data_IF_013856145545
#
_entry.id   IF_013856145545
#
_cell.length_a   1.000
_cell.length_b   1.000
_cell.length_c   1.000
_cell.angle_alpha   90.00
_cell.angle_beta   90.00
_cell.angle_gamma   90.00
#
_symmetry.space_group_name_H-M   'P 1'
#
loop_
_entity.id
_entity.type
_entity.pdbx_description
1 polymer ?
#
# COMPACT_ATOMS: atom_id res chain seq x y z
N UNK A 1 13.56 -34.19 -9.42
CA UNK A 1 13.03 -35.10 -8.87
C UNK A 1 13.37 -34.23 -7.27
N UNK A 2 13.07 -33.37 -6.88
CA UNK A 2 13.22 -32.31 -5.16
C UNK A 2 11.76 -32.16 -4.96
N UNK A 3 11.41 -32.69 -3.75
CA UNK A 3 10.48 -32.76 -3.19
C UNK A 3 9.55 -31.35 -2.12
N UNK A 4 8.66 -30.75 -3.36
CA UNK A 4 7.94 -29.86 -2.60
C UNK A 4 6.29 -30.61 -2.11
N UNK A 5 6.70 -31.98 -2.26
CA UNK A 5 5.81 -32.65 -0.75
C UNK A 5 5.57 -32.53 0.11
N UNK A 6 5.35 -31.83 1.20
CA UNK A 6 4.90 -31.13 2.86
C UNK A 6 4.60 -30.05 3.01
N UNK A 7 3.26 -29.81 3.68
CA UNK A 7 2.50 -29.15 4.33
C UNK A 7 2.10 -27.77 3.42
N UNK A 8 0.95 -27.25 4.01
CA UNK A 8 0.53 -25.59 3.15
C UNK A 8 1.22 -24.86 3.96
N UNK A 9 1.29 -24.86 5.37
CA UNK A 9 2.30 -23.99 5.81
C UNK A 9 3.97 -23.45 5.13
N UNK A 10 4.59 -24.58 4.55
CA UNK A 10 6.04 -24.38 3.98
C UNK A 10 5.62 -23.31 2.59
N UNK A 11 4.35 -23.86 1.57
CA UNK A 11 4.37 -23.17 0.69
C UNK A 11 4.00 -21.75 0.74
N UNK A 12 3.58 -21.65 1.69
CA UNK A 12 3.17 -20.59 2.01
C UNK A 12 3.95 -19.25 2.52
N UNK A 13 5.14 -20.20 3.20
CA UNK A 13 5.93 -19.02 3.89
C UNK A 13 7.01 -18.66 2.71
N UNK A 14 7.45 -19.52 1.83
CA UNK A 14 8.54 -19.30 1.03
C UNK A 14 7.34 -18.57 -0.30
N UNK A 15 6.38 -18.08 -0.36
CA UNK A 15 5.67 -17.48 -1.29
C UNK A 15 5.34 -15.96 -0.30
N UNK A 16 5.44 -15.82 0.86
CA UNK A 16 5.38 -14.75 1.54
C UNK A 16 7.19 -13.98 0.88
N UNK A 17 8.03 -14.74 1.37
CA UNK A 17 9.29 -14.44 1.07
C UNK A 17 9.76 -13.78 -0.52
N UNK A 18 9.28 -15.16 -1.12
CA UNK A 18 9.65 -14.51 -2.65
C UNK A 18 8.31 -13.24 -3.24
N UNK A 19 7.62 -13.09 -2.48
CA UNK A 19 6.53 -11.98 -2.69
C UNK A 19 7.16 -10.04 -2.36
N UNK A 20 8.46 -10.89 -1.38
CA UNK A 20 8.59 -9.64 -0.75
C UNK A 20 10.53 -9.46 -1.45
N UNK A 21 10.63 -10.03 -1.82
CA UNK A 21 12.26 -10.19 -2.15
C UNK A 21 12.77 -11.01 -3.77
N UNK A 22 11.48 -11.82 -4.10
CA UNK A 22 11.82 -12.34 -5.84
C UNK A 22 11.77 -11.60 -6.56
N UNK A 23 11.96 -12.22 -8.00
CA UNK A 23 11.43 -11.72 -9.56
C UNK A 23 9.43 -12.29 -9.43
N UNK A 24 8.71 -11.68 -9.62
CA UNK A 24 7.20 -12.24 -9.92
C UNK A 24 7.00 -13.39 -10.78
N UNK A 25 8.11 -13.39 -11.29
CA UNK A 25 8.52 -14.83 -12.59
C UNK A 25 8.46 -16.34 -11.69
N UNK A 26 9.13 -16.41 -10.65
CA UNK A 26 9.73 -17.32 -9.38
C UNK A 26 8.81 -17.25 -8.32
N UNK A 27 7.98 -16.13 -8.40
CA UNK A 27 6.69 -16.13 -7.38
C UNK A 27 5.74 -16.93 -8.46
N UNK A 28 5.12 -16.32 -9.60
CA UNK A 28 3.94 -17.92 -10.26
C UNK A 28 4.57 -18.84 -10.52
N UNK A 29 6.34 -19.35 -10.58
CA UNK A 29 6.04 -21.02 -10.87
C UNK A 29 6.05 -21.60 -9.57
N UNK A 30 6.69 -20.74 -8.60
CA UNK A 30 6.35 -21.37 -6.84
C UNK A 30 4.60 -21.81 -7.37
N UNK A 31 3.74 -20.90 -7.23
CA UNK A 31 2.41 -21.23 -7.60
C UNK A 31 1.78 -22.15 -8.30
N UNK A 32 2.49 -22.01 -9.43
CA UNK A 32 2.09 -23.45 -9.94
C UNK A 32 2.37 -24.77 -10.14
N UNK A 33 3.24 -24.67 -8.75
CA UNK A 33 3.57 -26.00 -8.32
C UNK A 33 2.73 -26.44 -7.10
N UNK A 34 1.84 -25.54 -6.79
CA UNK A 34 0.77 -25.75 -5.77
C UNK A 34 -0.17 -26.84 -6.16
N UNK A 35 -0.67 -27.75 -5.98
CA UNK A 35 -1.64 -28.75 -6.33
C UNK A 35 -3.02 -28.10 -5.70
N UNK A 36 -3.05 -27.76 -4.74
CA UNK A 36 -4.42 -27.05 -4.13
C UNK A 36 -3.46 -25.65 -3.49
N UNK A 37 -3.36 -24.57 -4.12
CA UNK A 37 -3.13 -23.30 -2.92
C UNK A 37 -4.48 -23.24 -1.83
N UNK A 38 -3.89 -22.53 -0.65
CA UNK A 38 -4.89 -22.06 0.15
C UNK A 38 -4.84 -20.76 -0.33
N UNK A 39 -5.52 -19.88 0.80
CA UNK A 39 -5.83 -18.48 0.94
C UNK A 39 -4.41 -17.28 1.05
N UNK A 40 -3.48 -17.95 1.73
CA UNK A 40 -2.24 -17.50 1.88
C UNK A 40 -1.54 -17.20 0.34
N UNK A 41 -1.48 -18.35 -0.09
CA UNK A 41 -1.11 -18.52 -1.83
C UNK A 41 -1.10 -17.94 -2.42
N UNK A 42 -2.96 -17.97 -2.70
CA UNK A 42 -3.77 -16.67 -3.54
C UNK A 42 -3.27 -15.30 -2.95
N UNK A 43 -3.32 -14.79 -1.76
CA UNK A 43 -3.00 -13.68 -1.44
C UNK A 43 -1.73 -12.92 -1.52
N UNK A 44 -0.49 -13.72 -1.62
CA UNK A 44 0.56 -13.77 -1.86
C UNK A 44 1.08 -13.56 -3.20
N UNK A 45 0.48 -14.05 -4.31
CA UNK A 45 0.27 -14.08 -5.66
C UNK A 45 0.33 -12.77 -5.51
N UNK A 46 -1.63 -12.19 -5.68
CA UNK A 46 -1.82 -11.42 -5.90
C UNK A 46 -1.20 -10.16 -5.10
N UNK A 47 -0.35 -10.07 -3.68
CA UNK A 47 0.04 -8.74 -3.47
C UNK A 47 1.80 -8.89 -4.69
N UNK A 48 2.13 -9.80 -4.86
CA UNK A 48 3.32 -10.25 -5.97
C UNK A 48 3.28 -9.35 -7.08
N UNK A 49 2.03 -9.47 -8.04
CA UNK A 49 1.58 -8.91 -9.03
C UNK A 49 1.17 -7.28 -8.68
N UNK A 50 0.50 -7.00 -7.64
CA UNK A 50 0.70 -5.60 -7.12
C UNK A 50 1.63 -4.88 -7.01
N UNK A 51 2.99 -5.54 -6.35
CA UNK A 51 4.19 -4.78 -6.13
C UNK A 51 5.15 -4.61 -7.35
N UNK A 52 4.56 -5.58 -8.26
CA UNK A 52 5.09 -5.45 -9.15
C UNK A 52 4.42 -4.37 -10.46
N UNK A 53 3.72 -3.26 -10.13
CA UNK A 53 3.08 -2.54 -10.87
C UNK A 53 2.05 -3.38 -12.02
N UNK A 54 1.80 -4.73 -12.18
CA UNK A 54 0.56 -5.70 -12.89
C UNK A 54 -0.35 -5.82 -11.98
N UNK A 55 -1.23 -4.09 -12.12
CA UNK A 55 -2.55 -4.46 -11.71
C UNK A 55 -3.55 -5.45 -11.97
N UNK A 56 -3.67 -5.42 -13.21
CA UNK A 56 -4.60 -6.22 -14.41
C UNK A 56 -4.82 -7.53 -13.91
N UNK A 57 -3.17 -7.82 -13.86
CA UNK A 57 -3.22 -9.72 -13.40
C UNK A 57 -3.60 -9.96 -12.22
N UNK A 58 -2.73 -8.99 -10.75
CA UNK A 58 -3.64 -8.66 -9.60
C UNK A 58 -5.01 -9.19 -9.60
N UNK A 59 -5.61 -8.26 -10.51
CA UNK A 59 -7.07 -8.32 -10.21
C UNK A 59 -7.99 -9.64 -10.77
N UNK A 60 -7.12 -10.18 -12.06
CA UNK A 60 -7.44 -11.27 -12.62
C UNK A 60 -7.21 -12.96 -11.44
N UNK A 61 -6.24 -12.71 -10.62
CA UNK A 61 -5.90 -13.26 -9.78
C UNK A 61 -6.66 -13.34 -8.43
N UNK A 62 -7.18 -12.37 -8.01
CA UNK A 62 -8.45 -11.52 -6.91
C UNK A 62 -10.04 -12.61 -7.29
N UNK A 63 -9.77 -12.20 -9.03
CA UNK A 63 -11.36 -12.97 -9.43
C UNK A 63 -11.41 -14.18 -9.68
N UNK A 64 -10.03 -15.03 -9.82
CA UNK A 64 -10.08 -16.56 -10.14
C UNK A 64 -10.03 -17.32 -8.44
N UNK A 65 -9.42 -16.47 -7.86
CA UNK A 65 -9.24 -16.61 -6.25
C UNK A 65 -10.66 -17.16 -6.06
N UNK A 66 -11.52 -15.90 -5.95
CA UNK A 66 -13.35 -16.28 -5.99
C UNK A 66 -14.26 -16.99 -6.45
N UNK A 67 -13.76 -17.38 -8.04
CA UNK A 67 -14.24 -18.67 -9.00
C UNK A 67 -13.93 -19.83 -8.29
N UNK A 68 -13.18 -20.10 -7.95
CA UNK A 68 -12.15 -21.51 -7.32
C UNK A 68 -12.75 -21.61 -5.92
N UNK A 69 -13.81 -20.62 -5.21
CA UNK A 69 -14.61 -20.39 -4.02
C UNK A 69 -13.92 -19.90 -2.77
N UNK A 70 -13.01 -19.47 -2.93
CA UNK A 70 -12.29 -18.41 -1.61
C UNK A 70 -12.63 -17.48 -1.71
N UNK A 71 -12.61 -17.33 -0.04
CA UNK A 71 -13.04 -16.03 0.25
C UNK A 71 -12.13 -15.10 0.85
N UNK A 72 -12.10 -13.77 0.38
CA UNK A 72 -11.36 -13.03 1.00
C UNK A 72 -11.13 -12.22 1.88
N UNK A 73 -10.11 -12.34 2.72
CA UNK A 73 -9.63 -11.89 4.19
C UNK A 73 -9.52 -10.34 4.10
N UNK A 74 -8.66 -9.75 5.12
CA UNK A 74 -8.31 -8.29 5.39
C UNK A 74 -6.64 -8.07 4.71
N UNK A 75 -6.33 -9.22 4.32
CA UNK A 75 -4.88 -9.35 3.68
C UNK A 75 -4.71 -9.30 2.79
N UNK A 76 -6.51 -10.38 1.78
CA UNK A 76 -5.86 -10.25 0.28
C UNK A 76 -7.03 -8.11 0.00
N UNK A 77 -7.34 -8.18 0.98
CA UNK A 77 -8.04 -6.80 0.43
C UNK A 77 -6.94 -5.41 0.43
N UNK A 78 -5.76 -5.57 1.13
CA UNK A 78 -4.41 -5.15 0.88
C UNK A 78 -4.07 -5.77 0.06
N UNK A 79 -3.50 -6.07 -0.49
CA UNK A 79 -3.67 -6.96 -2.16
C UNK A 79 -4.22 -6.32 -3.22
N UNK A 80 -5.16 -6.22 -3.41
CA UNK A 80 -6.26 -6.02 -4.27
C UNK A 80 -6.09 -4.41 -3.97
N UNK A 81 -6.11 -3.58 -2.67
CA UNK A 81 -6.17 -1.82 -3.06
C UNK A 81 -5.13 -1.88 -3.44
N UNK A 82 -3.51 -2.01 -3.12
CA UNK A 82 -2.43 -1.68 -3.42
C UNK A 82 -2.29 -2.04 -4.77
N UNK A 83 -2.79 -3.00 -5.43
CA UNK A 83 -3.26 -3.35 -6.66
C UNK A 83 -3.80 -2.46 -7.72
N UNK A 84 -5.31 -1.14 -7.08
CA UNK A 84 -5.62 -0.26 -7.16
C UNK A 84 -4.69 0.42 -7.32
N UNK A 85 -3.68 1.28 -6.06
CA UNK A 85 -2.86 2.13 -6.46
C UNK A 85 -1.63 2.29 -7.54
N UNK A 86 -0.97 0.93 -7.55
CA UNK A 86 -0.02 0.78 -8.69
C UNK A 86 -0.32 1.66 -10.43
N UNK A 87 -1.82 0.68 -10.13
CA UNK A 87 -2.34 0.49 -11.54
C UNK A 87 -3.31 2.07 -12.11
N UNK A 88 -3.31 3.38 -10.31
CA UNK A 88 -3.84 4.09 -11.18
C UNK A 88 -5.52 4.36 -10.62
N UNK A 89 -6.04 2.90 -10.02
CA UNK A 89 -7.39 2.78 -10.64
C UNK A 89 -8.45 3.26 -9.16
N UNK A 90 -8.99 4.69 -8.98
CA UNK A 90 -9.08 5.15 -8.18
C UNK A 90 -10.58 4.39 -7.80
N UNK A 91 -11.43 4.17 -8.84
CA UNK A 91 -12.82 3.57 -8.62
C UNK A 91 -13.02 2.38 -8.34
N UNK A 92 -12.21 1.84 -9.06
CA UNK A 92 -11.75 0.30 -8.69
C UNK A 92 -11.38 0.28 -7.19
N UNK A 93 -10.71 1.26 -6.66
CA UNK A 93 -10.29 1.35 -4.87
C UNK A 93 -11.26 1.27 -4.09
N UNK A 94 -12.12 2.12 -4.55
CA UNK A 94 -13.62 2.71 -3.51
C UNK A 94 -14.46 1.50 -3.54
N UNK A 95 -14.46 1.00 -5.11
CA UNK A 95 -15.84 -0.27 -5.15
C UNK A 95 -14.71 -1.04 -3.96
N UNK A 96 -13.82 -1.42 -4.03
CA UNK A 96 -13.36 -3.01 -3.68
C UNK A 96 -13.40 -2.42 -1.83
N UNK A 97 -13.04 -1.50 -1.44
CA UNK A 97 -12.89 -0.59 0.38
C UNK A 97 -14.38 -0.77 0.14
N UNK A 98 -15.61 -0.52 -0.55
CA UNK A 98 -16.82 -0.88 -0.04
C UNK A 98 -17.33 -2.12 0.07
N UNK A 99 -16.52 -2.67 -1.06
CA UNK A 99 -16.75 -4.66 -0.69
C UNK A 99 -16.46 -5.16 0.30
N UNK A 100 -15.55 -4.31 0.87
CA UNK A 100 -15.01 -5.46 2.33
C UNK A 100 -16.16 -5.46 3.15
N UNK A 101 -16.92 -4.23 3.38
CA UNK A 101 -17.98 -3.97 4.32
C UNK A 101 -19.70 -4.77 3.83
N UNK A 102 -19.69 -4.00 2.85
CA UNK A 102 -20.99 -4.98 2.16
C UNK A 102 -21.29 -6.13 1.88
N UNK A 103 -20.16 -7.02 0.95
CA UNK A 103 -20.62 -8.10 0.71
C UNK A 103 -19.78 -9.26 1.47
N UNK A 104 -18.53 -9.17 1.97
CA UNK A 104 -18.14 -9.68 3.05
C UNK A 104 -18.09 -9.45 4.73
N UNK A 105 -18.41 -8.48 5.15
CA UNK A 105 -18.38 -8.24 6.53
C UNK A 105 -17.54 -7.87 7.43
N UNK A 106 -16.29 -7.33 6.12
CA UNK A 106 -14.92 -6.88 7.01
C UNK A 106 -14.80 -5.26 7.00
N UNK A 107 -14.39 -5.68 8.32
CA UNK A 107 -14.29 -3.91 8.63
C UNK A 107 -12.64 -3.47 7.94
N UNK A 108 -12.88 -2.28 7.26
CA UNK A 108 -11.44 -1.81 7.28
C UNK A 108 -10.44 -1.49 8.15
N UNK A 109 -9.38 -1.93 8.11
CA UNK A 109 -8.36 -1.17 8.92
C UNK A 109 -6.96 -0.50 8.65
N UNK A 110 -6.40 0.33 9.29
CA UNK A 110 -5.52 1.43 8.92
C UNK A 110 -4.94 1.36 7.63
N UNK A 111 -4.07 -0.06 7.06
CA UNK A 111 -3.50 -0.47 6.10
C UNK A 111 -4.65 0.02 4.79
N UNK A 112 -5.56 -0.60 4.72
CA UNK A 112 -6.69 -0.69 3.72
C UNK A 112 -6.95 1.18 3.36
N UNK A 113 -6.58 2.01 4.20
CA UNK A 113 -6.67 3.54 3.35
C UNK A 113 -5.38 4.25 3.90
N UNK A 114 -4.58 3.45 4.23
CA UNK A 114 -3.16 3.94 3.92
C UNK A 114 -3.10 3.66 2.39
N UNK A 115 -3.29 2.66 1.64
CA UNK A 115 -3.57 1.92 0.22
C UNK A 115 -4.21 2.81 -0.33
N UNK A 116 -5.50 3.70 -0.24
CA UNK A 116 -6.51 4.15 -0.88
C UNK A 116 -6.05 5.77 -0.78
N UNK A 117 -5.11 6.28 0.16
CA UNK A 117 -4.79 7.43 0.32
C UNK A 117 -3.35 7.59 -0.87
N UNK A 118 -2.19 6.12 -0.94
CA UNK A 118 -1.56 6.10 -1.98
C UNK A 118 -1.83 6.36 -3.01
N UNK A 119 -3.66 5.81 -3.48
CA UNK A 119 -3.58 5.67 -4.64
C UNK A 119 -4.54 7.01 -5.51
N UNK A 120 -5.15 7.63 -4.30
CA UNK A 120 -5.35 8.70 -4.73
C UNK A 120 -4.32 9.68 -4.59
N UNK A 121 -3.23 9.90 -3.92
CA UNK A 121 -1.79 10.48 -4.25
C UNK A 121 -1.60 10.22 -5.43
N UNK A 122 -0.94 9.31 -5.85
CA UNK A 122 -0.37 8.42 -7.10
C UNK A 122 -1.21 9.00 -8.49
N UNK A 123 -2.72 9.17 -8.26
CA UNK A 123 -2.97 9.82 -9.40
C UNK A 123 -3.27 11.23 -9.66
N UNK A 124 -2.91 12.22 -8.16
CA UNK A 124 -2.58 13.21 -8.27
C UNK A 124 -3.64 13.65 -7.50
N UNK A 125 -4.76 13.60 -7.00
CA UNK A 125 -6.12 13.84 -6.58
C UNK A 125 -5.51 13.88 -5.16
N UNK A 126 -4.68 15.17 -4.94
CA UNK A 126 -4.20 15.14 -3.49
C UNK A 126 -5.19 15.62 -2.83
N UNK A 127 -6.35 17.18 -3.10
CA UNK A 127 -7.31 17.41 -2.32
C UNK A 127 -8.85 16.31 -2.01
N UNK A 128 -8.51 15.57 -2.66
CA UNK A 128 -9.24 14.45 -2.46
C UNK A 128 -8.84 13.58 -0.93
N UNK A 129 -7.40 12.86 -1.77
CA UNK A 129 -6.56 12.04 -0.66
C UNK A 129 -7.05 13.02 1.22
N UNK A 130 -6.41 14.28 0.97
CA UNK A 130 -6.75 15.23 2.12
C UNK A 130 -8.40 14.62 2.90
N UNK A 131 -9.12 14.99 2.07
CA UNK A 131 -10.59 14.77 2.08
C UNK A 131 -10.99 13.67 2.92
N UNK A 132 -10.62 12.33 2.17
CA UNK A 132 -10.20 11.08 2.98
C UNK A 132 -9.73 10.73 3.51
N UNK A 133 -8.46 11.57 4.07
CA UNK A 133 -8.17 11.39 5.96
C UNK A 133 -9.28 12.40 6.91
N UNK A 134 -9.35 12.91 6.50
CA UNK A 134 -10.22 13.87 7.16
C UNK A 134 -11.79 13.07 7.46
N UNK A 135 -12.19 12.38 6.73
CA UNK A 135 -13.72 11.18 7.01
C UNK A 135 -13.35 10.13 7.29
N UNK A 136 -12.47 9.44 7.19
CA UNK A 136 -11.45 8.26 7.83
C UNK A 136 -12.21 8.12 9.04
N UNK A 137 -12.98 6.52 9.27
CA UNK A 137 -13.85 6.35 10.59
C UNK A 137 -12.90 6.01 11.76
N UNK A 138 -11.46 6.00 11.41
CA UNK A 138 -10.25 5.92 12.25
C UNK A 138 -9.55 6.74 12.71
N UNK A 139 -8.60 7.05 13.62
CA UNK A 139 -7.76 8.27 13.67
C UNK A 139 -6.74 7.96 12.79
N UNK A 140 -6.24 8.65 11.92
CA UNK A 140 -4.77 8.56 10.71
C UNK A 140 -3.83 8.35 11.84
N UNK A 141 -2.54 7.58 11.19
CA UNK A 141 -1.57 7.47 12.13
C UNK A 141 -0.21 8.19 10.97
N UNK A 142 0.64 8.26 11.57
CA UNK A 142 1.96 8.80 10.80
C UNK A 142 1.75 8.47 9.48
N UNK A 143 1.90 6.92 8.82
CA UNK A 143 2.19 6.39 7.93
C UNK A 143 1.27 6.86 7.17
N UNK A 144 -0.32 6.82 7.39
CA UNK A 144 -1.50 7.36 6.05
C UNK A 144 -0.76 9.17 5.83
N UNK A 145 -0.57 10.34 6.80
CA UNK A 145 0.06 11.21 6.63
C UNK A 145 1.62 11.21 5.59
N UNK A 146 2.22 10.54 6.16
CA UNK A 146 3.41 10.19 5.50
C UNK A 146 3.24 9.78 4.18
N UNK A 147 2.33 8.82 3.78
CA UNK A 147 2.14 8.86 2.24
C UNK A 147 1.46 10.04 1.84
N UNK A 148 0.56 10.57 2.34
CA UNK A 148 0.10 11.47 1.44
C UNK A 148 1.28 12.86 1.31
N UNK A 149 2.21 12.43 2.04
CA UNK A 149 3.43 13.38 2.17
C UNK A 149 4.07 12.96 0.90
N UNK A 150 4.37 11.91 0.49
CA UNK A 150 5.03 11.27 -0.21
C UNK A 150 3.98 11.60 -1.75
N UNK A 151 3.02 11.68 -1.51
CA UNK A 151 2.41 12.00 -2.82
C UNK A 151 2.47 13.51 -3.19
N UNK A 152 2.34 14.52 -2.00
CA UNK A 152 2.73 15.88 -2.30
C UNK A 152 4.21 16.52 -2.81
N UNK A 153 5.17 15.55 -2.29
CA UNK A 153 6.43 15.55 -3.18
C UNK A 153 6.12 15.06 -4.56
N UNK A 154 5.59 14.12 -4.97
CA UNK A 154 5.14 13.50 -6.07
C UNK A 154 4.78 14.90 -7.46
N UNK A 155 4.01 15.32 -6.82
CA UNK A 155 2.98 16.54 -7.39
C UNK A 155 3.35 17.98 -7.15
N UNK A 156 4.36 18.01 -6.45
CA UNK A 156 5.27 19.57 -6.02
C UNK A 156 3.83 20.46 -5.19
N UNK A 157 2.97 19.85 -4.60
CA UNK A 157 2.13 20.55 -3.83
C UNK A 157 2.99 20.85 -1.93
N UNK A 158 3.61 21.25 -2.08
CA UNK A 158 4.42 22.24 -1.02
C UNK A 158 3.53 22.36 -0.55
N UNK A 159 2.25 23.27 -0.09
CA UNK A 159 1.76 23.63 1.00
C UNK A 159 0.69 22.22 1.89
N UNK A 160 0.11 21.36 1.28
CA UNK A 160 -0.43 20.38 1.40
C UNK A 160 0.91 19.07 1.67
N UNK A 161 1.84 19.23 1.68
CA UNK A 161 3.37 18.82 1.87
C UNK A 161 3.46 19.11 3.31
N UNK A 162 3.60 20.47 3.56
CA UNK A 162 4.04 20.81 4.85
C UNK A 162 3.01 20.35 6.08
N UNK A 163 1.48 20.70 5.45
CA UNK A 163 0.80 19.84 6.30
C UNK A 163 0.55 18.39 7.07
N UNK A 164 1.17 17.74 5.57
CA UNK A 164 1.39 15.97 5.92
C UNK A 164 1.98 16.03 6.93
N UNK A 165 3.70 16.47 6.58
CA UNK A 165 4.54 16.19 7.44
C UNK A 165 4.79 16.70 9.10
N UNK A 166 3.86 18.24 9.21
CA UNK A 166 3.74 18.43 10.18
C UNK A 166 2.66 17.28 11.01
N UNK A 167 1.47 16.57 10.59
CA UNK A 167 0.89 15.81 11.09
C UNK A 167 1.68 14.49 11.46
N UNK A 168 2.39 14.06 9.91
CA UNK A 168 3.45 13.16 10.61
C UNK A 168 4.61 13.17 11.33
N UNK A 169 4.71 14.07 11.79
CA UNK A 169 6.08 14.11 12.62
C UNK A 169 5.51 14.72 14.32
N UNK A 170 4.28 15.36 14.30
CA UNK A 170 3.79 15.33 15.53
C UNK A 170 3.20 13.86 16.05
N UNK A 171 2.85 12.95 15.29
CA UNK A 171 2.28 11.50 15.65
C UNK A 171 3.57 10.64 15.92
N UNK A 172 4.68 10.92 15.08
CA UNK A 172 5.74 9.98 15.41
C UNK A 172 7.15 10.26 14.61
N UNK A 173 7.82 11.69 16.28
CA UNK A 173 8.70 12.09 16.04
C UNK A 173 9.90 11.72 15.51
N UNK A 174 10.35 10.22 15.67
CA UNK A 174 11.45 9.63 15.66
C UNK A 174 11.57 8.96 13.89
N UNK A 175 10.37 9.03 13.35
CA UNK A 175 10.58 9.22 11.87
C UNK A 175 11.11 10.02 10.77
N UNK A 176 12.69 9.68 10.57
CA UNK A 176 13.37 9.99 9.65
C UNK A 176 12.75 10.82 8.32
N UNK A 177 11.80 9.57 7.73
CA UNK A 177 11.18 9.66 6.75
C UNK A 177 10.62 10.87 6.23
N UNK A 178 9.74 11.13 7.47
CA UNK A 178 9.17 12.47 7.45
C UNK A 178 9.28 13.95 7.04
N UNK A 179 10.96 13.70 7.97
CA UNK A 179 11.97 15.14 7.67
C UNK A 179 12.71 15.08 6.64
N UNK A 180 12.94 13.77 5.90
CA UNK A 180 13.71 13.64 4.79
C UNK A 180 12.29 13.95 3.66
N UNK A 181 11.25 14.10 3.53
CA UNK A 181 10.41 14.53 2.17
C UNK A 181 9.88 15.82 2.71
N UNK A 182 10.22 16.46 3.75
CA UNK A 182 9.70 17.88 3.86
C UNK A 182 11.05 18.42 3.18
N UNK A 183 12.47 17.99 3.50
CA UNK A 183 13.24 18.79 3.53
C UNK A 183 13.22 18.75 1.53
N UNK A 184 13.12 18.05 1.02
CA UNK A 184 13.13 17.39 -0.15
C UNK A 184 11.85 18.67 -0.96
N UNK A 185 11.15 18.47 -0.38
CA UNK A 185 9.63 19.76 -0.96
C UNK A 185 10.02 20.91 -0.96
N UNK A 186 10.74 21.20 0.30
CA UNK A 186 11.41 22.47 0.55
C UNK A 186 12.64 23.29 -0.55
N UNK A 187 13.80 22.05 -0.56
CA UNK A 187 14.83 22.71 -1.51
C UNK A 187 14.16 22.84 -2.93
N UNK A 188 13.09 22.03 -3.85
CA UNK A 188 12.42 22.49 -4.98
C UNK A 188 12.19 23.31 -4.77
N UNK A 189 11.47 24.42 -3.91
CA UNK A 189 11.13 26.02 -3.85
C UNK A 189 12.27 26.79 -3.27
N UNK A 190 13.32 26.18 -2.96
CA UNK A 190 14.51 27.14 -2.55
C UNK A 190 14.51 27.75 -0.83
N UNK A 191 13.71 26.91 -0.05
CA UNK A 191 13.60 27.33 1.30
C UNK A 191 14.31 27.02 1.97
N UNK A 192 15.71 27.05 1.42
CA UNK A 192 16.95 26.20 2.22
C UNK A 192 17.25 26.38 3.42
N UNK A 193 16.92 27.96 4.44
CA UNK A 193 16.81 28.39 5.74
C UNK A 193 16.02 27.10 6.56
N UNK A 194 15.00 26.87 6.19
CA UNK A 194 13.90 25.89 6.62
C UNK A 194 14.12 24.23 6.49
N UNK A 195 14.88 23.96 4.96
CA UNK A 195 16.06 22.66 4.96
C UNK A 195 16.50 22.61 6.33
N UNK A 196 17.77 23.66 6.75
CA UNK A 196 18.71 23.43 7.77
C UNK A 196 18.41 23.62 9.03
N UNK A 197 16.89 23.84 9.06
CA UNK A 197 16.83 23.51 10.21
C UNK A 197 15.28 22.92 10.69
N UNK A 198 15.10 22.11 9.51
CA UNK A 198 14.30 20.47 9.71
C UNK A 198 15.53 19.30 9.79
N UNK A 199 16.79 19.79 9.43
CA UNK A 199 17.71 18.56 9.41
C UNK A 199 18.14 18.76 10.58
N UNK A 200 18.35 20.02 11.76
CA UNK A 200 18.85 19.92 12.88
C UNK A 200 17.70 19.45 13.72
N UNK A 201 16.23 19.15 13.83
CA UNK A 201 15.52 18.49 14.20
C UNK A 201 15.40 17.19 14.06
N UNK A 202 16.28 16.58 13.14
CA UNK A 202 16.38 15.36 12.89
C UNK A 202 17.43 14.60 14.03
N UNK A 203 18.23 15.33 14.19
CA UNK A 203 19.82 15.32 14.89
C UNK A 203 19.63 14.95 16.47
N UNK A 204 18.37 16.04 16.88
CA UNK A 204 18.38 15.77 18.41
C UNK A 204 17.53 14.76 18.84
#
# INVERSE_FOLDING_TARGET
KVGLNTEPSVGSSLLTMYSRFGSIEDCCKAFSQINVPDLIAWTALIASYAQHGKATEALQMYNLMKEKGFKPDKVTFVGVLSACSHGGLVEEGYFHLKSMVKDYGIEPENRHYVCMVDTLGRSGRLREAESFINSMPIKPDALVWGTLLSACRLHGDVELGKLAAKMAIELEPSDAGAYILLSNILAEVGEWDVVEETRKLMKG
#
